data_IF_286269627450
#
_entry.id   IF_286269627450
#
_cell.length_a   1.000
_cell.length_b   1.000
_cell.length_c   1.000
_cell.angle_alpha   90.00
_cell.angle_beta   90.00
_cell.angle_gamma   90.00
#
_symmetry.space_group_name_H-M   'P 1'
#
loop_
_entity.id
_entity.type
_entity.pdbx_description
1 polymer ?
#
# COMPACT_ATOMS: atom_id res chain seq x y z
N UNK A 1 12.33 1.89 -18.83
CA UNK A 1 11.42 3.39 -18.38
C UNK A 1 10.38 2.53 -17.91
N UNK A 2 9.27 1.90 -18.82
CA UNK A 2 8.17 1.55 -18.76
C UNK A 2 8.25 0.56 -17.28
N UNK A 3 8.46 0.12 -17.02
CA UNK A 3 8.49 -1.14 -15.70
C UNK A 3 8.57 -0.16 -14.28
N UNK A 4 9.49 1.07 -14.29
CA UNK A 4 9.62 1.81 -13.26
C UNK A 4 8.27 2.35 -12.98
N UNK A 5 7.71 3.15 -14.04
CA UNK A 5 6.18 4.07 -13.83
C UNK A 5 4.85 3.13 -13.28
N UNK A 6 5.28 1.75 -14.00
CA UNK A 6 4.01 0.59 -13.73
C UNK A 6 4.64 0.13 -12.23
N UNK A 7 6.05 0.22 -11.95
CA UNK A 7 6.33 -0.35 -10.05
C UNK A 7 5.55 0.61 -9.32
N UNK A 8 5.79 1.84 -9.64
CA UNK A 8 5.38 3.07 -8.64
C UNK A 8 3.89 3.34 -8.88
N UNK A 9 3.35 3.17 -10.00
CA UNK A 9 1.49 3.14 -9.82
C UNK A 9 1.34 1.93 -8.92
N UNK A 10 2.18 0.60 -9.13
CA UNK A 10 1.45 -0.65 -8.54
C UNK A 10 1.26 -0.35 -6.98
N UNK A 11 2.71 0.30 -6.71
CA UNK A 11 3.11 0.75 -5.03
C UNK A 11 2.01 1.56 -4.52
N UNK A 12 1.63 2.27 -5.45
CA UNK A 12 0.90 3.48 -5.27
C UNK A 12 0.03 3.17 -4.76
N UNK A 13 -1.28 2.14 -5.78
CA UNK A 13 -2.45 1.79 -5.75
C UNK A 13 -2.85 0.49 -4.75
N UNK A 14 -1.90 -0.15 -4.44
CA UNK A 14 -1.85 -0.83 -3.41
C UNK A 14 -1.67 -0.01 -1.85
N UNK A 15 -1.03 0.91 -1.72
CA UNK A 15 -1.21 1.78 -0.32
C UNK A 15 -2.63 1.87 -0.07
N UNK A 16 -2.94 2.97 -1.45
CA UNK A 16 -4.45 3.11 -0.87
C UNK A 16 -5.28 2.36 -0.95
N UNK A 17 -4.86 0.91 -1.58
CA UNK A 17 -6.13 0.15 -0.93
C UNK A 17 -5.84 -0.22 0.29
N UNK A 18 -4.32 -0.74 0.86
CA UNK A 18 -4.47 -0.81 2.31
C UNK A 18 -5.40 0.44 3.21
N UNK A 19 -5.25 1.81 2.69
CA UNK A 19 -5.39 2.63 3.67
C UNK A 19 -6.91 2.89 3.41
N UNK A 20 -7.34 2.58 2.33
CA UNK A 20 -9.29 2.29 2.23
C UNK A 20 -10.09 1.26 2.53
N UNK A 21 -9.42 0.04 2.65
CA UNK A 21 -9.67 -0.88 3.24
C UNK A 21 -8.91 -1.74 4.11
N UNK A 22 -8.15 -1.48 5.35
CA UNK A 22 -7.68 -1.96 5.89
C UNK A 22 -7.93 -3.49 6.24
N UNK A 23 -9.83 -3.47 6.64
CA UNK A 23 -10.31 -4.73 6.68
C UNK A 23 -10.55 -5.94 5.60
N UNK A 24 -10.25 -5.43 4.82
CA UNK A 24 -10.35 -6.82 3.43
C UNK A 24 -8.83 -7.42 3.44
N UNK A 25 -8.06 -6.30 3.61
CA UNK A 25 -6.23 -6.63 4.04
C UNK A 25 -6.15 -7.64 5.41
N UNK A 26 -6.66 -6.94 5.79
CA UNK A 26 -6.70 -8.28 7.32
C UNK A 26 -6.93 -9.66 7.23
N UNK A 27 -8.53 -9.40 6.50
CA UNK A 27 -9.19 -10.40 5.97
C UNK A 27 -8.48 -11.57 4.99
N UNK A 28 -7.38 -11.28 4.58
CA UNK A 28 -7.07 -12.13 3.25
C UNK A 28 -5.67 -12.50 4.13
N UNK A 29 -4.95 -11.48 4.86
CA UNK A 29 -4.02 -12.27 5.65
C UNK A 29 -4.66 -12.93 6.89
N UNK A 30 -5.61 -13.16 7.34
CA UNK A 30 -6.44 -13.60 8.45
C UNK A 30 -7.18 -14.97 7.95
N UNK A 31 -7.49 -14.96 6.00
CA UNK A 31 -7.89 -16.32 5.98
C UNK A 31 -7.05 -17.68 5.91
N UNK A 32 -5.19 -17.22 6.20
CA UNK A 32 -4.36 -18.27 5.61
C UNK A 32 -4.00 -18.63 7.64
N UNK A 33 -4.36 -18.00 8.87
CA UNK A 33 -3.96 -17.92 10.11
C UNK A 33 -5.99 -17.97 10.87
N UNK A 34 -5.87 -19.25 10.83
CA UNK A 34 -7.26 -19.63 12.08
C UNK A 34 -7.23 -19.02 12.82
N UNK A 35 -8.99 -18.61 13.29
CA UNK A 35 -9.50 -18.03 14.25
C UNK A 35 -10.11 -17.12 14.72
N UNK A 36 -11.55 -16.37 14.06
CA UNK A 36 -12.47 -16.11 14.83
C UNK A 36 -12.49 -14.98 15.54
N UNK A 37 -11.20 -13.36 15.63
CA UNK A 37 -11.08 -12.72 16.08
C UNK A 37 -11.09 -11.42 15.26
N UNK A 38 -11.99 -10.48 16.14
CA UNK A 38 -12.07 -9.25 15.00
C UNK A 38 -10.82 -8.96 15.26
N UNK A 39 -10.52 -7.86 14.09
CA UNK A 39 -9.40 -7.01 13.46
C UNK A 39 -9.19 -6.13 14.74
N UNK A 40 -7.90 -6.81 16.06
CA UNK A 40 -7.50 -6.02 16.69
C UNK A 40 -7.33 -4.11 16.02
N UNK A 41 -8.09 -3.42 16.85
CA UNK A 41 -7.71 -2.05 16.90
C UNK A 41 -6.12 -1.46 16.19
N UNK A 42 -5.35 -1.95 17.29
CA UNK A 42 -3.57 -1.52 16.51
C UNK A 42 -3.46 -2.04 15.12
N UNK A 43 -3.78 -3.56 14.42
CA UNK A 43 -3.90 -4.26 13.37
C UNK A 43 -4.23 -2.91 12.57
N UNK A 44 -5.56 -2.61 12.53
CA UNK A 44 -6.40 -1.27 11.68
C UNK A 44 -5.46 -0.29 11.24
N UNK A 45 -4.93 0.12 12.46
CA UNK A 45 -4.22 0.88 12.60
C UNK A 45 -2.79 1.59 11.89
N UNK A 46 -2.17 -0.20 12.27
CA UNK A 46 -0.93 -0.24 11.96
C UNK A 46 -0.74 -0.24 10.21
N UNK A 47 -2.05 -1.17 9.80
CA UNK A 47 -1.94 -1.38 8.22
C UNK A 47 -2.79 -0.07 7.63
N UNK A 48 -3.23 0.69 8.07
CA UNK A 48 -3.37 1.75 7.82
C UNK A 48 -2.03 3.19 7.68
N UNK A 49 -0.81 3.09 8.79
CA UNK A 49 0.34 3.73 8.90
C UNK A 49 1.28 3.56 7.86
N UNK A 50 1.08 1.83 7.73
CA UNK A 50 1.82 0.88 6.86
C UNK A 50 1.20 1.43 5.06
N UNK A 51 0.05 1.32 4.82
CA UNK A 51 -0.47 1.90 3.36
C UNK A 51 -0.16 3.23 3.42
N UNK A 52 -0.33 4.25 4.24
CA UNK A 52 0.02 5.58 3.82
C UNK A 52 1.82 6.03 3.56
N UNK A 53 2.49 4.91 4.46
CA UNK A 53 3.77 5.20 4.15
C UNK A 53 4.27 4.66 2.61
N UNK A 54 3.11 3.44 1.81
CA UNK A 54 3.60 3.15 0.68
C UNK A 54 3.09 3.63 -0.43
N UNK A 55 2.14 4.19 0.04
CA UNK A 55 1.06 5.09 -0.81
C UNK A 55 2.29 6.58 -1.04
N UNK A 56 2.60 7.37 0.44
CA UNK A 56 3.39 8.52 0.29
C UNK A 56 5.01 7.87 -0.58
N UNK A 57 5.80 6.71 -0.22
CA UNK A 57 7.15 6.59 -0.86
C UNK A 57 6.45 6.40 -2.66
N UNK A 58 5.05 5.37 -2.84
CA UNK A 58 5.60 5.69 -4.19
C UNK A 58 4.99 7.06 -4.98
N UNK A 59 4.17 7.77 -4.57
CA UNK A 59 4.31 8.83 -5.05
C UNK A 59 5.68 10.12 -5.09
N UNK A 60 6.43 9.79 -4.36
CA UNK A 60 7.54 9.93 -3.80
C UNK A 60 8.60 9.94 -5.29
N UNK A 61 8.75 8.22 -5.29
CA UNK A 61 9.13 8.04 -6.56
C UNK A 61 8.81 8.29 -7.67
N UNK A 62 7.75 8.72 -7.85
CA UNK A 62 6.94 8.44 -9.56
C UNK A 62 6.93 10.18 -9.63
N UNK A 63 6.96 11.37 -8.43
CA UNK A 63 7.25 12.42 -9.11
C UNK A 63 8.85 12.30 -9.39
N UNK A 64 9.66 11.55 -8.66
CA UNK A 64 11.70 12.53 -8.99
C UNK A 64 11.54 11.18 -10.04
N UNK A 65 10.86 10.58 -10.67
CA UNK A 65 11.31 9.89 -11.83
C UNK A 65 10.61 10.88 -13.13
N UNK A 66 9.54 11.25 -13.01
CA UNK A 66 8.98 12.51 -13.50
C UNK A 66 10.29 13.54 -13.75
N UNK A 67 10.89 13.84 -12.53
CA UNK A 67 11.71 15.23 -12.71
C UNK A 67 13.29 14.54 -13.55
N UNK A 68 13.85 13.25 -13.10
CA UNK A 68 14.34 12.80 -14.13
C UNK A 68 14.64 11.93 -15.57
N UNK A 69 13.14 12.56 -16.17
CA UNK A 69 13.31 12.03 -17.49
C UNK A 69 13.88 13.58 -18.05
N UNK A 70 15.12 12.96 -18.74
CA UNK A 70 15.42 14.00 -20.18
C UNK A 70 14.10 14.47 -20.81
N UNK A 71 14.49 15.75 -21.22
CA UNK A 71 13.35 15.97 -21.54
C UNK A 71 13.50 15.74 -23.74
#
# INVERSE_FOLDING_TARGET
>A
MLELLAGGALLFVLGLVMLICPKWVWKAEHLFTVKDGQPTEFYLTATRVGGFALSFLGFWLLVFFVLTLPA
#
